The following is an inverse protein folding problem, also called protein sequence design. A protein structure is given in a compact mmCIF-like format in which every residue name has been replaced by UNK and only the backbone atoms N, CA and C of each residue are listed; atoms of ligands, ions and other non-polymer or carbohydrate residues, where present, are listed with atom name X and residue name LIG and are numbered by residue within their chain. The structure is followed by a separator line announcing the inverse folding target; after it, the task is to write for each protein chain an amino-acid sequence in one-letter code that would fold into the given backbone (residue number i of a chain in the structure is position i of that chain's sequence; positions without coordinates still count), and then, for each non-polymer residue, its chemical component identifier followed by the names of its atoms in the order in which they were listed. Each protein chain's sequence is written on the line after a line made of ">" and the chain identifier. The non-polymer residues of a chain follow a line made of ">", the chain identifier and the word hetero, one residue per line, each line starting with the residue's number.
data_IF_876232189292
#
_entry.id   IF_876232189292
#
_cell.length_a   1.000
_cell.length_b   1.000
_cell.length_c   1.000
_cell.angle_alpha   90.00
_cell.angle_beta   90.00
_cell.angle_gamma   90.00
#
_symmetry.space_group_name_H-M   'P 1'
#
loop_
_entity.id
_entity.type
_entity.pdbx_description
1 polymer ?
#
# COMPACT_ATOMS: atom_id res chain seq x y z
N UNK A 1 -30.74 50.05 -46.08
CA UNK A 1 -31.38 49.76 -46.98
C UNK A 1 -30.69 47.75 -47.45
N UNK A 2 -30.54 47.06 -47.35
CA UNK A 2 -30.75 45.82 -48.09
C UNK A 2 -30.19 45.66 -49.46
N UNK A 3 -28.74 44.85 -49.66
CA UNK A 3 -28.73 44.01 -50.48
C UNK A 3 -27.56 42.83 -50.36
N UNK A 4 -27.33 41.87 -50.30
CA UNK A 4 -27.94 40.78 -52.07
C UNK A 4 -27.15 39.59 -50.62
N UNK A 5 -28.31 38.68 -50.73
CA UNK A 5 -28.38 37.40 -52.05
C UNK A 5 -27.45 36.39 -52.18
N UNK A 6 -27.04 35.27 -51.82
CA UNK A 6 -27.41 33.90 -52.97
C UNK A 6 -26.88 33.06 -51.77
N UNK A 7 -27.69 31.70 -52.40
CA UNK A 7 -27.51 30.32 -51.60
C UNK A 7 -26.08 29.66 -52.51
N UNK A 8 -25.67 28.65 -51.98
CA UNK A 8 -25.67 27.24 -53.06
C UNK A 8 -24.64 26.49 -51.50
N UNK A 9 -25.29 24.72 -51.67
CA UNK A 9 -24.98 23.66 -51.39
C UNK A 9 -23.45 23.14 -51.77
N UNK A 10 -22.64 22.83 -51.12
CA UNK A 10 -21.34 21.98 -51.28
C UNK A 10 -21.08 20.99 -50.45
N UNK A 11 -20.55 20.09 -50.84
CA UNK A 11 -20.14 18.86 -49.78
C UNK A 11 -18.61 18.99 -49.95
N UNK A 12 -17.82 18.13 -48.84
CA UNK A 12 -16.31 18.95 -48.46
C UNK A 12 -15.75 17.52 -49.40
N UNK A 13 -15.49 17.71 -50.28
CA UNK A 13 -13.74 17.34 -51.09
C UNK A 13 -13.11 16.77 -50.35
N UNK A 14 -12.31 15.68 -49.98
CA UNK A 14 -11.18 15.46 -49.55
C UNK A 14 -10.14 15.70 -50.39
N UNK A 15 -9.01 16.18 -49.56
CA UNK A 15 -7.72 16.48 -49.91
C UNK A 15 -6.12 14.85 -49.80
N UNK A 16 -6.13 14.39 -50.81
CA UNK A 16 -4.99 13.58 -50.94
C UNK A 16 -3.64 14.40 -50.27
N UNK A 17 -3.20 13.49 -48.88
CA UNK A 17 -1.74 14.20 -48.69
C UNK A 17 -0.58 13.32 -49.39
N UNK A 18 0.02 13.21 -50.58
CA UNK A 18 0.95 11.95 -51.47
C UNK A 18 2.09 12.29 -49.54
N UNK A 19 2.31 10.93 -49.93
CA UNK A 19 4.03 10.87 -49.25
C UNK A 19 5.20 10.15 -50.51
N UNK A 20 6.09 10.94 -50.35
CA UNK A 20 6.89 10.38 -51.23
C UNK A 20 7.41 9.09 -51.60
N UNK A 21 7.56 8.41 -52.61
CA UNK A 21 8.24 7.60 -52.79
C UNK A 21 9.46 7.77 -52.49
N UNK A 22 10.54 6.81 -52.07
CA UNK A 22 11.62 6.22 -52.28
C UNK A 22 12.77 5.74 -51.04
N UNK A 23 12.53 5.18 -50.69
CA UNK A 23 13.66 4.62 -50.11
C UNK A 23 13.82 3.09 -50.24
N UNK A 24 15.04 2.75 -50.06
CA UNK A 24 15.83 1.51 -50.96
C UNK A 24 15.64 0.75 -50.16
N UNK A 25 15.11 -1.06 -51.06
CA UNK A 25 14.70 -2.36 -50.25
C UNK A 25 16.02 -2.90 -50.32
N UNK A 26 16.57 -3.07 -49.02
CA UNK A 26 17.68 -4.27 -48.58
C UNK A 26 16.73 -5.20 -48.02
N UNK A 27 16.91 -5.99 -49.29
CA UNK A 27 16.99 -7.59 -49.48
C UNK A 27 17.65 -8.40 -48.03
N UNK A 28 17.34 -8.64 -46.99
CA UNK A 28 17.85 -9.36 -45.92
C UNK A 28 17.30 -10.61 -45.26
N UNK A 29 17.98 -11.66 -46.13
CA UNK A 29 18.01 -12.67 -45.48
C UNK A 29 17.99 -13.45 -44.03
N UNK A 30 16.68 -12.96 -42.85
CA UNK A 30 17.03 -13.04 -41.73
C UNK A 30 15.81 -14.12 -41.17
N UNK A 31 15.11 -14.18 -42.12
CA UNK A 31 13.82 -15.50 -41.86
C UNK A 31 14.19 -16.69 -41.74
N UNK A 32 15.63 -17.86 -41.94
CA UNK A 32 15.79 -19.00 -42.12
C UNK A 32 16.50 -19.53 -41.14
N UNK A 33 17.50 -18.68 -40.32
CA UNK A 33 18.52 -18.78 -39.57
C UNK A 33 17.83 -18.83 -37.90
N UNK A 34 16.62 -18.40 -37.65
CA UNK A 34 15.93 -18.09 -36.75
C UNK A 34 15.22 -19.64 -36.60
N UNK A 35 14.70 -20.05 -37.82
CA UNK A 35 13.36 -21.38 -37.87
C UNK A 35 14.43 -22.74 -37.58
N UNK A 36 15.97 -22.50 -38.09
CA UNK A 36 17.16 -23.59 -37.84
C UNK A 36 17.14 -23.27 -36.02
N UNK A 37 17.75 -22.22 -35.21
CA UNK A 37 18.13 -22.30 -34.37
C UNK A 37 16.74 -22.82 -33.12
N UNK A 38 16.28 -22.62 -33.55
CA UNK A 38 14.54 -23.52 -32.89
C UNK A 38 14.29 -24.65 -33.07
N UNK A 39 14.79 -25.25 -34.11
CA UNK A 39 14.44 -26.73 -34.27
C UNK A 39 15.72 -27.20 -33.56
N UNK A 40 17.03 -26.80 -33.98
CA UNK A 40 18.25 -27.49 -33.04
C UNK A 40 17.87 -27.53 -31.68
N UNK A 41 17.12 -26.27 -30.62
CA UNK A 41 17.08 -26.38 -29.22
C UNK A 41 15.98 -27.37 -29.06
N UNK A 42 15.16 -27.00 -30.03
CA UNK A 42 13.41 -28.42 -29.65
C UNK A 42 14.39 -29.84 -30.04
N UNK A 43 15.47 -30.21 -31.06
CA UNK A 43 16.02 -31.72 -31.18
C UNK A 43 16.81 -31.98 -30.04
N UNK A 44 17.30 -30.96 -29.66
CA UNK A 44 18.26 -31.22 -28.10
C UNK A 44 17.47 -31.44 -27.21
N UNK A 45 16.53 -30.75 -26.90
CA UNK A 45 15.17 -30.94 -25.68
C UNK A 45 14.78 -32.03 -26.00
N UNK A 46 14.17 -33.18 -27.18
CA UNK A 46 14.05 -33.89 -27.25
C UNK A 46 14.51 -35.53 -27.22
N UNK A 47 16.24 -34.64 -27.60
CA UNK A 47 17.08 -35.55 -27.36
C UNK A 47 17.04 -36.53 -25.87
N UNK A 48 17.43 -35.29 -25.00
CA UNK A 48 17.63 -34.86 -23.67
C UNK A 48 16.50 -35.66 -22.70
N UNK A 49 15.32 -35.69 -23.31
CA UNK A 49 14.36 -35.81 -22.83
C UNK A 49 14.13 -37.81 -22.87
N UNK A 50 14.54 -38.14 -24.17
CA UNK A 50 14.74 -39.99 -24.93
C UNK A 50 15.45 -40.45 -24.20
N UNK A 51 16.92 -39.61 -23.80
CA UNK A 51 17.56 -39.93 -22.73
C UNK A 51 17.44 -40.21 -21.24
N UNK A 52 17.02 -39.38 -20.61
CA UNK A 52 15.96 -39.07 -19.64
C UNK A 52 15.32 -40.51 -19.31
N UNK A 53 14.58 -40.77 -20.44
CA UNK A 53 13.70 -41.80 -20.48
C UNK A 53 14.06 -43.25 -20.87
N UNK A 54 15.98 -43.05 -20.99
CA UNK A 54 15.99 -44.70 -21.40
C UNK A 54 16.92 -44.92 -20.75
N UNK A 55 17.29 -44.14 -19.26
CA UNK A 55 18.35 -44.58 -18.28
C UNK A 55 16.83 -45.22 -16.75
N UNK A 56 15.77 -44.91 -17.53
CA UNK A 56 14.74 -45.71 -16.34
C UNK A 56 14.88 -47.42 -16.32
N UNK A 57 15.47 -47.98 -16.32
CA UNK A 57 15.11 -49.76 -16.03
C UNK A 57 15.44 -49.85 -15.26
N UNK A 58 15.12 -50.98 -14.06
CA UNK A 58 14.70 -51.72 -12.77
C UNK A 58 15.05 -50.22 -11.82
N UNK A 59 14.38 -49.71 -11.19
CA UNK A 59 13.82 -49.80 -9.76
C UNK A 59 12.48 -49.75 -9.46
N UNK A 60 12.31 -50.25 -8.27
CA UNK A 60 10.52 -50.21 -8.33
C UNK A 60 10.19 -49.03 -7.94
N UNK A 61 9.25 -48.27 -8.33
CA UNK A 61 8.02 -46.76 -8.39
C UNK A 61 8.04 -46.62 -7.18
N UNK A 62 8.90 -46.10 -6.05
CA UNK A 62 8.39 -45.28 -5.05
C UNK A 62 7.92 -44.06 -5.56
N UNK A 63 6.63 -43.84 -5.08
CA UNK A 63 5.76 -42.59 -5.08
C UNK A 63 6.52 -41.56 -4.14
N UNK A 64 7.50 -40.54 -4.93
CA UNK A 64 8.57 -39.34 -3.84
C UNK A 64 6.95 -38.47 -4.72
N UNK A 65 6.30 -38.25 -3.82
CA UNK A 65 5.26 -37.46 -4.00
C UNK A 65 6.65 -36.23 -3.03
N UNK A 66 7.75 -35.40 -4.04
CA UNK A 66 8.46 -34.34 -3.75
C UNK A 66 6.88 -33.51 -2.65
N UNK A 67 7.25 -32.78 -1.58
CA UNK A 67 6.82 -32.19 -0.56
C UNK A 67 7.32 -30.31 -1.24
N UNK A 68 6.04 -30.42 -1.81
CA UNK A 68 6.29 -28.57 -2.53
C UNK A 68 5.91 -27.88 -1.62
N UNK A 69 6.44 -26.49 -1.34
CA UNK A 69 5.76 -26.08 -0.15
C UNK A 69 4.69 -25.28 -1.52
N UNK A 70 3.03 -25.46 -0.76
CA UNK A 70 2.11 -24.98 -1.52
C UNK A 70 2.12 -23.35 -2.01
N UNK A 71 1.43 -22.88 -2.93
CA UNK A 71 1.32 -21.77 -3.11
C UNK A 71 0.11 -21.05 -1.93
N UNK A 72 0.03 -20.17 -1.41
CA UNK A 72 -0.64 -19.47 -0.36
C UNK A 72 -0.10 -18.33 -0.47
N UNK A 73 -1.69 -17.48 -0.47
CA UNK A 73 -1.84 -15.97 -0.35
C UNK A 73 -2.44 -15.21 0.50
N UNK A 74 -2.14 -13.88 0.98
CA UNK A 74 -3.15 -13.22 2.08
C UNK A 74 -4.65 -13.77 1.71
N UNK A 75 -5.38 -14.22 2.39
CA UNK A 75 -7.10 -13.99 1.71
C UNK A 75 -7.67 -12.66 1.90
N UNK A 76 -8.76 -12.35 0.97
CA UNK A 76 -8.88 -11.04 0.53
C UNK A 76 -9.56 -10.43 1.65
N UNK A 77 -9.95 -11.12 2.89
CA UNK A 77 -10.08 -10.40 3.77
C UNK A 77 -9.38 -9.90 4.88
N UNK A 78 -7.85 -10.11 4.41
CA UNK A 78 -6.97 -9.78 5.04
C UNK A 78 -6.85 -7.93 4.79
N UNK A 79 -7.24 -7.21 3.59
CA UNK A 79 -6.37 -6.30 3.57
C UNK A 79 -7.87 -5.15 3.72
N UNK A 80 -8.26 -5.24 4.49
CA UNK A 80 -9.55 -4.14 4.65
C UNK A 80 -10.62 -4.33 4.40
N UNK A 81 -11.36 -3.25 4.58
CA UNK A 81 -13.02 -3.02 3.88
C UNK A 81 -12.55 -2.13 2.25
N UNK A 82 -11.58 -1.54 1.82
CA UNK A 82 -10.94 -1.16 0.77
C UNK A 82 -10.42 -2.61 -0.10
N UNK A 83 -9.82 -3.64 0.84
CA UNK A 83 -9.30 -4.67 -0.11
C UNK A 83 -7.82 -4.13 -0.50
N UNK A 84 -7.28 -2.93 -0.39
CA UNK A 84 -6.04 -2.15 -0.41
C UNK A 84 -4.74 -1.89 0.66
N UNK A 85 -5.38 -2.44 2.11
CA UNK A 85 -4.67 -2.42 3.06
C UNK A 85 -3.60 -3.71 3.24
N UNK A 86 -2.39 -2.72 3.21
CA UNK A 86 -1.00 -4.13 3.07
C UNK A 86 -0.55 -4.24 4.38
N UNK A 87 -0.90 -3.79 5.36
CA UNK A 87 -0.34 -4.31 6.76
C UNK A 87 -1.39 -4.97 7.84
N UNK A 88 -0.98 -5.91 8.32
CA UNK A 88 -1.08 -6.81 9.40
C UNK A 88 -0.34 -5.70 10.69
N UNK A 89 -1.73 -5.58 11.98
CA UNK A 89 -0.61 -4.75 12.98
C UNK A 89 -0.59 -6.12 14.29
N UNK A 90 0.68 -6.30 14.79
CA UNK A 90 0.50 -6.54 16.30
C UNK A 90 2.09 -5.73 17.17
N UNK A 91 1.44 -6.52 18.34
CA UNK A 91 2.04 -6.50 19.59
C UNK A 91 3.37 -7.69 19.93
N UNK A 92 4.04 -7.11 20.27
CA UNK A 92 5.48 -8.74 20.39
C UNK A 92 4.55 -9.43 20.69
N UNK A 93 4.94 -10.69 20.08
CA UNK A 93 4.11 -12.35 20.72
C UNK A 93 2.84 -12.60 21.01
N UNK A 94 1.79 -11.36 20.08
CA UNK A 94 0.65 -11.38 20.09
C UNK A 94 -0.13 -12.71 19.27
N UNK A 95 -0.63 -13.14 19.16
CA UNK A 95 -1.16 -14.03 18.57
C UNK A 95 -2.19 -13.27 18.17
N UNK A 96 -2.14 -12.90 16.31
CA UNK A 96 -3.03 -12.27 15.35
C UNK A 96 -3.44 -13.34 14.25
N UNK A 97 -4.91 -13.19 13.91
CA UNK A 97 -5.04 -13.81 12.66
C UNK A 97 -4.37 -13.34 11.39
N UNK A 98 -4.34 -13.92 10.45
CA UNK A 98 -3.21 -13.76 9.30
C UNK A 98 -3.98 -15.15 8.44
N UNK A 99 -4.87 -14.75 7.78
CA UNK A 99 -6.06 -15.86 6.76
C UNK A 99 -5.33 -15.92 5.48
N UNK A 100 -4.84 -17.39 5.21
CA UNK A 100 -4.40 -17.59 4.01
C UNK A 100 -5.11 -18.39 3.19
N UNK A 101 -5.36 -18.44 1.66
CA UNK A 101 -5.64 -19.44 0.71
C UNK A 101 -4.93 -19.85 0.34
N UNK A 102 -4.66 -21.12 0.94
CA UNK A 102 -3.70 -22.03 0.89
C UNK A 102 -4.01 -23.08 -0.53
N UNK A 103 -3.08 -22.95 -1.59
CA UNK A 103 -3.84 -23.77 -2.91
C UNK A 103 -2.36 -25.25 -2.81
N UNK A 104 -2.98 -26.24 -2.21
CA UNK A 104 -2.36 -27.19 -2.10
C UNK A 104 -2.54 -28.53 -0.66
N UNK A 105 -1.52 -28.70 -0.92
CA UNK A 105 -1.89 -30.09 0.50
C UNK A 105 -1.11 -29.21 1.96
N UNK A 106 -2.21 -28.66 2.69
CA UNK A 106 -1.34 -27.91 3.66
C UNK A 106 -0.99 -28.71 5.25
N UNK A 107 -0.74 -30.29 5.32
CA UNK A 107 -0.42 -31.40 6.17
C UNK A 107 1.34 -30.69 6.04
N UNK A 108 1.74 -31.07 7.51
CA UNK A 108 2.59 -30.50 7.87
C UNK A 108 3.14 -29.11 7.98
N UNK A 109 1.97 -28.44 7.29
CA UNK A 109 2.70 -27.09 6.60
C UNK A 109 3.19 -25.77 7.99
N UNK A 110 4.56 -25.74 7.95
CA UNK A 110 5.01 -24.78 8.77
C UNK A 110 5.02 -23.22 8.24
N UNK A 111 5.22 -22.37 9.22
CA UNK A 111 5.91 -20.66 9.21
C UNK A 111 6.93 -20.33 10.16
N UNK A 112 7.45 -18.90 9.78
CA UNK A 112 8.32 -18.77 10.58
C UNK A 112 8.29 -17.39 10.19
N UNK A 113 8.91 -16.30 10.64
CA UNK A 113 9.00 -14.73 9.99
C UNK A 113 10.19 -14.11 9.58
N UNK A 114 10.29 -13.72 8.77
CA UNK A 114 11.84 -13.02 8.27
C UNK A 114 11.49 -11.47 8.09
N UNK A 115 12.29 -11.06 8.57
CA UNK A 115 12.46 -9.50 8.54
C UNK A 115 12.40 -8.98 7.54
N UNK A 116 11.85 -7.92 6.83
CA UNK A 116 11.69 -6.97 5.76
C UNK A 116 12.95 -6.42 5.01
N UNK A 117 13.93 -6.70 4.12
CA UNK A 117 15.14 -6.91 3.74
C UNK A 117 16.17 -7.68 4.08
N UNK A 118 15.39 -8.93 5.15
CA UNK A 118 16.40 -9.85 4.99
C UNK A 118 16.50 -11.47 4.61
N UNK A 119 17.05 -12.19 4.26
CA UNK A 119 16.46 -13.38 4.10
C UNK A 119 16.48 -14.75 5.00
N UNK A 120 17.24 -14.35 6.41
CA UNK A 120 17.30 -15.27 7.78
C UNK A 120 15.65 -15.50 8.37
N UNK A 121 15.37 -16.66 8.65
CA UNK A 121 14.01 -16.64 9.53
C UNK A 121 14.62 -15.78 10.85
N UNK A 122 13.65 -14.73 11.10
CA UNK A 122 13.81 -14.14 12.54
C UNK A 122 13.21 -14.84 13.68
N UNK A 123 12.48 -15.89 13.36
CA UNK A 123 12.02 -17.14 14.32
C UNK A 123 11.54 -18.69 14.23
N UNK A 124 11.87 -18.91 14.90
CA UNK A 124 11.81 -20.43 15.06
C UNK A 124 10.41 -20.75 14.13
N UNK A 125 10.64 -22.14 13.30
CA UNK A 125 9.79 -23.03 12.76
C UNK A 125 8.21 -23.19 13.34
N UNK A 126 7.12 -22.45 13.33
CA UNK A 126 6.11 -22.87 14.45
C UNK A 126 5.08 -24.14 13.33
N UNK A 127 4.46 -24.96 13.79
CA UNK A 127 3.05 -25.51 13.07
C UNK A 127 2.04 -24.41 12.56
N UNK A 128 1.63 -24.64 10.97
CA UNK A 128 0.39 -23.72 10.76
C UNK A 128 -1.02 -24.18 10.77
N UNK A 129 -1.99 -24.04 11.66
CA UNK A 129 -3.01 -24.68 12.25
C UNK A 129 -4.11 -23.54 12.32
N UNK A 130 -4.85 -23.34 10.90
CA UNK A 130 -5.97 -22.31 10.91
C UNK A 130 -5.34 -20.94 10.21
N UNK A 131 -5.98 -20.11 10.95
CA UNK A 131 -5.38 -18.76 10.65
C UNK A 131 -4.84 -17.52 11.74
N UNK A 132 -4.64 -18.43 12.74
CA UNK A 132 -3.62 -17.68 14.13
C UNK A 132 -2.34 -17.86 14.08
N UNK A 133 -1.79 -17.26 13.80
CA UNK A 133 -0.20 -17.06 14.16
C UNK A 133 0.35 -16.45 15.53
N UNK A 134 1.75 -16.61 15.89
CA UNK A 134 2.01 -15.79 16.60
C UNK A 134 3.33 -14.82 15.81
N UNK A 135 3.07 -13.63 16.25
CA UNK A 135 3.79 -12.40 15.59
C UNK A 135 5.31 -12.33 16.65
N UNK A 136 6.36 -12.32 15.80
CA UNK A 136 7.71 -12.09 16.36
C UNK A 136 7.31 -11.09 17.76
N UNK A 137 8.52 -11.69 18.49
CA UNK A 137 8.56 -10.92 20.19
C UNK A 137 9.53 -10.08 19.93
N UNK A 138 10.21 -9.28 18.74
CA UNK A 138 10.97 -7.78 18.35
C UNK A 138 10.17 -6.89 17.34
N UNK A 139 10.03 -5.50 17.87
CA UNK A 139 9.64 -4.76 16.86
C UNK A 139 9.78 -4.94 15.37
N UNK A 140 8.85 -4.23 14.35
CA UNK A 140 9.75 -4.31 12.68
C UNK A 140 8.50 -4.52 11.86
N UNK A 141 9.19 -4.91 10.88
CA UNK A 141 7.93 -5.06 9.61
C UNK A 141 8.84 -6.63 9.04
N UNK A 142 7.59 -7.48 8.86
CA UNK A 142 7.88 -9.17 8.13
C UNK A 142 7.02 -9.50 7.69
N UNK A 143 7.71 -10.08 6.74
CA UNK A 143 7.02 -11.22 5.83
C UNK A 143 6.62 -12.64 5.99
N UNK A 144 5.78 -13.20 6.37
CA UNK A 144 5.93 -15.02 6.81
C UNK A 144 6.30 -15.53 5.75
N UNK A 145 7.12 -16.38 6.15
CA UNK A 145 7.55 -17.75 4.89
C UNK A 145 6.90 -19.09 5.30
N UNK A 146 6.33 -19.69 4.42
CA UNK A 146 5.75 -20.67 4.75
C UNK A 146 6.83 -21.80 4.16
N UNK A 147 7.17 -22.94 4.90
CA UNK A 147 7.99 -23.88 5.49
C UNK A 147 7.56 -25.07 5.10
N UNK A 148 7.98 -26.08 4.12
CA UNK A 148 7.25 -27.77 4.21
C UNK A 148 8.70 -28.54 3.91
N UNK A 149 9.24 -29.35 4.52
CA UNK A 149 10.40 -30.29 4.75
C UNK A 149 11.93 -29.06 4.37
N UNK A 150 12.17 -29.08 3.42
CA UNK A 150 13.22 -28.50 3.38
C UNK A 150 13.34 -27.34 2.34
N UNK A 151 11.95 -27.06 2.12
CA UNK A 151 11.42 -26.06 0.91
C UNK A 151 11.03 -25.00 1.69
N UNK A 152 11.35 -23.37 1.25
CA UNK A 152 10.86 -22.58 1.83
C UNK A 152 10.24 -21.19 0.84
N UNK A 153 8.79 -20.77 1.28
CA UNK A 153 8.38 -19.81 0.18
C UNK A 153 7.71 -18.64 0.88
N UNK A 154 8.10 -17.42 0.63
CA UNK A 154 7.78 -16.35 1.13
C UNK A 154 6.81 -16.12 0.87
N UNK A 155 5.28 -15.75 1.78
CA UNK A 155 4.26 -14.80 1.36
C UNK A 155 4.13 -13.36 0.98
N UNK A 156 3.86 -12.91 -0.31
CA UNK A 156 3.74 -12.20 -0.98
C UNK A 156 2.31 -11.35 -0.50
N UNK A 157 2.71 -9.72 -0.42
CA UNK A 157 1.39 -8.98 -0.42
C UNK A 157 0.89 -8.45 0.59
N UNK A 158 1.06 -9.05 2.02
CA UNK A 158 0.66 -8.78 3.26
C UNK A 158 1.70 -8.66 4.40
N UNK A 159 2.39 -7.43 4.75
CA UNK A 159 3.61 -7.24 5.77
C UNK A 159 3.57 -7.31 6.86
N UNK A 160 3.27 -8.34 8.06
CA UNK A 160 3.33 -7.97 8.99
C UNK A 160 4.02 -6.77 9.86
N UNK A 161 3.38 -5.31 10.86
CA UNK A 161 3.95 -4.68 11.31
C UNK A 161 4.34 -4.60 12.98
N UNK A 162 5.25 -5.36 13.42
CA UNK A 162 5.26 -5.71 15.28
C UNK A 162 5.30 -4.08 15.14
N UNK A 163 4.79 -3.59 16.37
CA UNK A 163 4.56 -2.51 17.01
C UNK A 163 5.74 -2.13 17.89
N UNK A 164 6.48 -1.39 18.47
CA UNK A 164 6.50 -0.93 19.36
C UNK A 164 6.02 -0.76 20.98
N UNK A 165 5.54 -1.53 21.66
CA UNK A 165 4.61 -0.87 22.71
C UNK A 165 5.06 0.60 23.35
N UNK A 166 4.31 1.46 23.84
CA UNK A 166 4.14 2.44 24.27
C UNK A 166 4.30 2.52 25.43
N UNK A 167 3.98 1.44 26.39
CA UNK A 167 5.03 1.33 27.43
C UNK A 167 6.44 1.24 28.05
N UNK A 168 7.01 1.14 26.48
CA UNK A 168 8.63 1.61 26.19
C UNK A 168 8.74 2.94 26.23
N UNK A 169 7.76 3.70 26.47
CA UNK A 169 8.45 5.28 26.22
C UNK A 169 8.09 5.53 27.48
N UNK A 170 9.63 6.20 27.56
CA UNK A 170 10.31 6.73 29.04
C UNK A 170 10.29 8.61 28.96
N UNK A 171 9.27 8.70 30.10
CA UNK A 171 9.34 10.29 29.93
C UNK A 171 8.92 10.52 28.60
N UNK A 172 9.31 11.41 27.80
CA UNK A 172 8.61 12.07 26.06
C UNK A 172 9.52 11.42 25.62
N UNK A 173 10.56 10.15 25.38
CA UNK A 173 11.31 9.59 24.39
C UNK A 173 11.13 8.08 24.47
N UNK A 174 11.29 7.69 22.93
CA UNK A 174 11.44 6.18 22.88
C UNK A 174 12.23 5.94 22.07
N UNK A 175 13.45 5.22 22.91
CA UNK A 175 14.57 4.83 22.23
C UNK A 175 15.42 6.05 21.56
N UNK A 176 15.51 7.19 22.51
CA UNK A 176 16.19 8.30 21.92
C UNK A 176 15.64 9.12 20.92
N UNK A 177 14.18 8.96 20.18
CA UNK A 177 13.54 9.55 19.35
C UNK A 177 12.21 10.32 20.46
N UNK A 178 12.45 11.69 20.00
CA UNK A 178 11.32 12.26 20.93
C UNK A 178 10.00 12.27 20.45
N UNK A 179 8.72 11.32 20.89
CA UNK A 179 7.46 11.56 21.17
C UNK A 179 6.86 13.05 21.94
N UNK A 180 7.18 13.61 22.56
CA UNK A 180 6.73 13.91 24.10
C UNK A 180 6.29 13.02 24.53
N UNK A 181 4.94 14.44 25.52
CA UNK A 181 3.79 13.66 26.36
C UNK A 181 2.25 13.89 25.88
N UNK A 182 1.40 12.81 25.99
CA UNK A 182 -0.27 13.20 25.37
C UNK A 182 -0.61 13.38 26.67
N UNK A 183 -1.94 13.82 25.98
CA UNK A 183 -2.75 14.66 26.79
C UNK A 183 -2.95 13.97 27.62
N UNK A 184 -3.52 12.82 27.97
CA UNK A 184 -3.61 11.82 28.57
C UNK A 184 -2.86 11.32 29.98
N UNK A 185 -1.66 11.31 29.36
CA UNK A 185 -0.29 11.69 30.65
C UNK A 185 -0.52 12.31 31.62
N UNK A 186 -0.78 13.26 31.40
CA UNK A 186 -1.02 14.91 31.93
C UNK A 186 -1.97 14.64 32.97
N UNK A 187 -3.15 14.83 32.51
CA UNK A 187 -4.42 15.41 32.97
C UNK A 187 -5.56 14.20 32.29
N UNK A 188 -6.48 13.61 33.07
CA UNK A 188 -7.87 12.87 32.91
C UNK A 188 -8.29 13.00 31.37
N UNK A 189 -7.47 12.97 29.91
CA UNK A 189 -7.47 13.06 28.99
C UNK A 189 -8.73 11.87 28.28
N UNK A 190 -9.42 12.21 27.45
CA UNK A 190 -10.64 11.40 27.40
C UNK A 190 -10.54 10.43 25.92
N UNK A 191 -9.10 10.75 25.49
CA UNK A 191 -8.32 9.66 24.61
C UNK A 191 -7.19 9.06 25.13
N UNK A 192 -7.10 7.48 25.29
CA UNK A 192 -5.59 6.82 25.68
C UNK A 192 -4.94 7.01 24.40
N UNK A 193 -3.57 7.20 24.92
CA UNK A 193 -2.71 7.37 23.65
C UNK A 193 -2.56 5.79 23.29
N UNK A 194 -1.70 5.86 21.93
CA UNK A 194 -1.38 4.94 20.89
C UNK A 194 -1.35 3.26 21.52
N UNK A 195 -1.60 1.87 21.45
CA UNK A 195 -1.30 0.95 22.31
C UNK A 195 -0.05 0.89 21.94
N UNK A 196 0.86 0.90 20.34
CA UNK A 196 2.50 1.34 20.07
C UNK A 196 2.91 2.29 19.08
N UNK A 197 4.23 1.79 18.31
CA UNK A 197 4.40 2.76 17.34
C UNK A 197 5.08 2.05 16.47
N UNK A 198 5.08 1.97 14.53
CA UNK A 198 5.95 1.71 13.94
C UNK A 198 7.67 1.72 14.27
N UNK A 199 8.31 0.84 14.49
CA UNK A 199 9.74 1.39 14.37
C UNK A 199 10.07 1.23 12.71
N UNK A 200 10.37 2.61 12.21
CA UNK A 200 10.94 3.00 11.08
C UNK A 200 12.16 3.63 11.06
N UNK A 201 13.21 2.63 10.27
CA UNK A 201 14.21 2.56 9.44
C UNK A 201 14.97 2.97 8.35
N UNK A 202 15.71 3.38 8.09
CA UNK A 202 15.78 4.07 6.28
C UNK A 202 15.39 3.38 5.47
N UNK A 203 15.95 1.77 5.63
CA UNK A 203 15.45 0.31 4.69
C UNK A 203 13.90 0.16 4.37
N UNK A 204 13.10 0.62 5.34
CA UNK A 204 11.46 0.53 5.28
C UNK A 204 10.19 1.62 5.03
N UNK A 205 11.38 3.02 4.39
CA UNK A 205 10.56 3.84 4.15
C UNK A 205 9.73 3.60 2.92
N UNK A 206 10.15 2.59 1.86
CA UNK A 206 9.16 2.49 0.73
C UNK A 206 8.92 0.76 0.81
N UNK A 207 8.22 0.35 2.12
CA UNK A 207 7.15 -0.31 2.53
C UNK A 207 5.80 0.30 2.17
N UNK A 208 5.40 -0.57 1.26
CA UNK A 208 3.85 -0.32 1.05
C UNK A 208 2.78 -0.31 2.19
N UNK A 209 2.34 0.37 2.36
CA UNK A 209 1.12 -0.23 3.82
C UNK A 209 -0.27 0.30 3.50
N UNK A 210 -0.21 0.72 1.94
CA UNK A 210 -1.69 -0.02 1.07
C UNK A 210 -1.57 0.09 -0.57
N UNK A 211 -2.01 0.56 -1.28
CA UNK A 211 -1.82 0.69 -2.83
C UNK A 211 -1.34 1.98 -2.71
N UNK A 212 -1.68 3.11 -2.57
CA UNK A 212 -1.32 4.16 -2.96
C UNK A 212 -0.06 4.82 -1.69
N UNK A 213 0.08 4.19 -0.50
CA UNK A 213 0.57 4.70 0.76
C UNK A 213 1.83 4.05 1.11
N UNK A 214 3.38 4.87 1.57
CA UNK A 214 4.16 3.57 2.32
C UNK A 214 4.63 4.04 3.50
N UNK A 215 5.08 3.70 3.85
CA UNK A 215 5.76 3.76 5.42
C UNK A 215 6.38 5.15 5.67
N UNK A 216 7.10 5.69 4.44
CA UNK A 216 7.36 7.33 4.81
C UNK A 216 6.68 8.13 4.82
N UNK A 217 5.38 7.97 4.12
CA UNK A 217 4.46 9.33 4.13
C UNK A 217 3.82 9.42 5.81
N UNK A 218 4.23 8.52 6.36
CA UNK A 218 3.54 8.73 8.20
C UNK A 218 5.22 9.03 8.84
N UNK A 219 5.54 9.47 8.78
CA UNK A 219 6.77 9.73 9.32
C UNK A 219 6.64 11.15 9.63
N UNK A 220 7.45 11.67 11.20
CA UNK A 220 6.86 12.62 11.72
C UNK A 220 8.12 14.20 10.87
N UNK A 221 7.22 14.95 10.71
CA UNK A 221 8.35 16.09 9.77
C UNK A 221 8.93 16.84 11.01
N UNK A 222 9.34 16.79 12.01
CA UNK A 222 10.11 17.32 12.87
C UNK A 222 11.59 17.23 13.36
N UNK A 223 11.39 15.60 12.79
CA UNK A 223 13.13 15.18 13.34
C UNK A 223 13.12 13.76 11.83
N UNK A 224 13.11 15.18 11.20
CA UNK A 224 13.92 13.69 9.75
C UNK A 224 15.29 13.68 9.89
N UNK A 225 15.71 12.66 9.27
CA UNK A 225 16.90 11.96 9.51
C UNK A 225 17.63 11.41 11.06
N UNK A 226 16.79 11.61 11.58
CA UNK A 226 16.39 10.90 13.03
C UNK A 226 16.43 9.55 13.52
N UNK A 227 17.46 8.54 13.51
CA UNK A 227 16.90 6.79 13.05
C UNK A 227 17.00 5.95 14.43
N UNK A 228 16.38 5.22 14.94
CA UNK A 228 14.51 4.94 14.38
C UNK A 228 13.75 5.94 14.52
N UNK A 229 12.89 6.30 13.47
CA UNK A 229 11.57 7.21 13.48
C UNK A 229 10.85 6.04 13.95
N UNK A 230 9.44 6.62 14.88
CA UNK A 230 8.52 5.79 15.29
C UNK A 230 6.97 6.70 14.73
N UNK A 231 5.93 5.89 14.77
CA UNK A 231 4.79 6.49 13.75
C UNK A 231 3.61 5.97 14.26
N UNK A 232 2.59 6.09 15.26
CA UNK A 232 1.49 5.46 14.98
C UNK A 232 0.45 5.64 14.40
N UNK A 233 -0.06 4.59 13.62
CA UNK A 233 -0.83 4.56 12.42
C UNK A 233 -1.99 3.84 12.99
N UNK A 234 -3.01 4.13 12.52
CA UNK A 234 -4.80 3.52 12.50
C UNK A 234 -4.69 3.00 11.19
N UNK A 235 -5.22 1.28 11.12
CA UNK A 235 -5.48 0.49 9.92
C UNK A 235 -7.11 1.01 9.39
N UNK A 236 -7.80 1.81 10.46
CA UNK A 236 -8.77 2.41 9.90
C UNK A 236 -8.70 3.41 9.04
N UNK A 237 -7.55 4.28 9.36
CA UNK A 237 -7.18 5.69 8.67
C UNK A 237 -6.95 5.30 7.15
N UNK A 238 -5.99 4.12 7.27
CA UNK A 238 -5.52 3.65 6.12
C UNK A 238 -6.43 2.79 4.81
N UNK A 239 -7.65 2.09 5.88
CA UNK A 239 -8.58 1.89 4.90
C UNK A 239 -10.00 2.84 4.36
N UNK A 240 -10.02 3.96 5.15
CA UNK A 240 -10.70 4.79 4.86
C UNK A 240 -10.11 6.01 3.74
N UNK A 241 -8.65 6.14 3.83
CA UNK A 241 -7.88 6.91 2.44
C UNK A 241 -8.21 6.20 1.15
N UNK A 242 -7.95 4.68 1.20
CA UNK A 242 -8.17 4.08 -0.45
C UNK A 242 -9.95 3.92 -0.80
N UNK A 243 -10.62 3.87 0.57
CA UNK A 243 -12.02 4.23 0.17
C UNK A 243 -12.30 4.94 -0.11
N UNK A 244 -11.86 6.60 -0.02
CA UNK A 244 -11.98 7.43 -0.90
C UNK A 244 -11.51 7.18 -1.82
N UNK A 245 -9.97 7.34 -2.17
CA UNK A 245 -9.52 7.00 -3.71
C UNK A 245 -10.44 6.43 -4.09
N UNK A 246 -11.01 4.76 -4.12
CA UNK A 246 -11.66 4.02 -4.88
C UNK A 246 -13.81 4.77 -5.31
N UNK A 247 -13.61 6.02 -4.62
CA UNK A 247 -14.89 6.67 -4.59
C UNK A 247 -14.72 7.60 -5.75
N UNK A 248 -13.55 8.45 -5.42
CA UNK A 248 -13.26 9.46 -6.31
C UNK A 248 -12.80 8.78 -8.21
N UNK A 249 -11.68 7.69 -8.14
CA UNK A 249 -12.05 6.85 -9.61
C UNK A 249 -13.25 6.08 -9.62
N UNK A 250 -14.28 5.97 -9.08
CA UNK A 250 -15.53 5.86 -9.41
C UNK A 250 -16.49 7.04 -10.07
N UNK A 251 -15.76 8.11 -9.86
CA UNK A 251 -16.73 9.10 -10.68
C UNK A 251 -15.84 9.08 -11.93
N UNK A 252 -14.78 9.05 -12.18
CA UNK A 252 -14.27 9.16 -13.78
C UNK A 252 -14.65 7.93 -14.28
N UNK A 253 -15.32 7.03 -13.77
CA UNK A 253 -15.65 5.63 -14.56
C UNK A 253 -14.85 4.89 -14.40
N UNK A 254 -14.24 4.04 -13.71
CA UNK A 254 -13.17 3.33 -13.15
C UNK A 254 -12.13 3.62 -13.78
N UNK A 255 -11.75 4.47 -14.62
CA UNK A 255 -10.12 5.23 -14.69
C UNK A 255 -9.14 4.78 -13.93
N UNK A 256 -8.17 3.90 -13.92
CA UNK A 256 -7.51 2.85 -12.79
C UNK A 256 -7.35 3.53 -12.01
N UNK A 257 -7.95 2.95 -11.05
CA UNK A 257 -7.95 3.29 -9.29
C UNK A 257 -6.12 3.96 -8.77
N UNK A 258 -5.42 3.06 -9.52
CA UNK A 258 -3.60 3.45 -9.59
C UNK A 258 -3.29 4.74 -10.03
N UNK A 259 -4.10 5.23 -11.05
CA UNK A 259 -3.37 6.36 -11.64
C UNK A 259 -4.00 7.82 -10.63
N UNK A 260 -4.25 7.47 -9.51
CA UNK A 260 -4.75 8.58 -8.65
C UNK A 260 -3.44 9.19 -7.90
N UNK A 261 -3.03 10.32 -8.27
CA UNK A 261 -2.22 10.87 -7.30
C UNK A 261 -2.41 11.44 -6.09
N UNK A 262 -2.04 11.06 -5.50
CA UNK A 262 -2.00 11.38 -3.71
C UNK A 262 -0.72 11.72 -2.76
N UNK A 263 -0.77 13.01 -2.67
CA UNK A 263 0.30 13.44 -1.59
C UNK A 263 0.05 13.67 0.05
N UNK A 264 0.89 12.86 0.53
CA UNK A 264 0.68 13.27 1.89
C UNK A 264 1.72 14.33 2.70
N UNK A 265 0.50 15.31 2.84
CA UNK A 265 1.52 16.14 3.60
C UNK A 265 1.83 16.40 5.14
N UNK A 266 1.19 15.20 5.53
CA UNK A 266 1.06 15.16 7.16
C UNK A 266 0.46 13.64 7.53
N UNK A 267 1.56 12.63 7.77
CA UNK A 267 0.65 11.39 8.51
C UNK A 267 1.18 11.81 10.42
N UNK A 268 1.53 10.89 10.88
CA UNK A 268 1.65 11.11 12.51
C UNK A 268 2.51 12.52 12.50
N UNK A 269 2.07 12.51 13.34
CA UNK A 269 2.47 14.09 14.57
C UNK A 269 2.89 13.76 16.13
N UNK A 270 3.92 13.62 16.21
CA UNK A 270 4.56 13.18 17.85
C UNK A 270 3.78 14.71 18.64
N UNK A 271 3.68 14.10 19.89
CA UNK A 271 3.05 15.40 20.95
C UNK A 271 4.07 16.22 21.07
N UNK A 272 5.23 15.93 20.75
CA UNK A 272 6.45 17.33 20.56
C UNK A 272 6.35 18.14 19.74
N UNK A 273 6.37 17.72 18.56
CA UNK A 273 5.85 18.30 17.46
C UNK A 273 4.93 18.97 17.50
N UNK A 274 3.31 18.79 17.69
CA UNK A 274 1.97 19.03 17.51
C UNK A 274 2.03 20.31 18.58
N UNK A 275 2.99 20.31 19.43
CA UNK A 275 2.78 21.52 20.46
C UNK A 275 3.59 22.95 19.84
N UNK A 276 3.87 22.41 18.47
CA UNK A 276 5.05 23.97 17.76
C UNK A 276 4.23 23.95 17.03
N UNK A 277 3.14 23.52 16.15
CA UNK A 277 2.30 23.30 15.33
C UNK A 277 1.21 24.90 15.71
N UNK A 278 1.12 25.93 14.70
CA UNK A 278 0.36 27.08 14.97
C UNK A 278 -0.83 26.75 14.80
N UNK A 279 -2.02 27.03 16.06
CA UNK A 279 -3.19 26.48 15.97
C UNK A 279 -3.38 25.21 16.14
N UNK A 280 -2.37 24.22 16.21
CA UNK A 280 -2.75 23.06 16.13
C UNK A 280 -3.27 22.74 18.05
N UNK A 281 -4.47 21.97 17.49
CA UNK A 281 -5.32 21.39 18.81
C UNK A 281 -4.76 20.24 19.55
N UNK A 282 -4.07 20.46 20.71
CA UNK A 282 -3.65 19.94 21.71
C UNK A 282 -3.67 18.44 21.55
N UNK A 283 -5.15 17.86 21.34
CA UNK A 283 -5.52 16.33 21.27
C UNK A 283 -5.76 15.98 19.68
N UNK A 284 -5.17 16.85 18.64
CA UNK A 284 -5.19 16.61 17.39
C UNK A 284 -4.68 15.03 16.76
N UNK A 285 -5.60 14.93 16.29
CA UNK A 285 -5.78 13.05 15.76
C UNK A 285 -4.58 12.62 15.42
N UNK A 286 -3.56 13.76 14.72
CA UNK A 286 -2.26 12.93 13.71
C UNK A 286 -1.12 12.57 15.19
N UNK A 287 -1.54 12.81 16.26
CA UNK A 287 -0.67 12.24 17.58
C UNK A 287 -1.39 10.88 17.79
N UNK A 288 -2.24 10.68 17.29
CA UNK A 288 -2.54 8.70 17.62
C UNK A 288 -2.63 8.14 16.43
N UNK A 289 -2.12 8.79 15.10
CA UNK A 289 -1.85 7.85 14.12
C UNK A 289 -3.84 7.55 13.22
N UNK A 290 -4.10 8.11 13.80
CA UNK A 290 -5.78 8.65 13.22
C UNK A 290 -6.08 9.46 12.39
N UNK A 291 -5.25 10.11 11.79
CA UNK A 291 -5.37 11.60 11.11
C UNK A 291 -4.34 11.23 9.67
N UNK A 292 -4.75 11.72 8.74
CA UNK A 292 -3.65 12.06 7.24
C UNK A 292 -4.18 13.80 6.60
N UNK A 293 -3.08 14.11 6.54
CA UNK A 293 -3.59 15.79 5.74
C UNK A 293 -3.02 15.45 4.12
N UNK A 294 -4.04 15.30 3.18
CA UNK A 294 -3.76 14.51 1.71
C UNK A 294 -4.13 16.29 0.76
N UNK A 295 -3.51 15.46 -0.07
CA UNK A 295 -3.76 16.42 -1.35
C UNK A 295 -3.63 15.47 -2.54
N UNK A 296 -4.78 15.63 -3.23
CA UNK A 296 -5.20 14.79 -4.46
C UNK A 296 -6.07 15.28 -5.19
N UNK A 297 -5.56 14.91 -6.68
CA UNK A 297 -6.05 15.60 -8.00
C UNK A 297 -7.33 14.88 -8.07
N UNK A 298 -8.29 15.02 -7.81
CA UNK A 298 -9.50 14.12 -7.53
C UNK A 298 -10.41 14.33 -9.26
N UNK A 299 -9.74 14.77 -9.98
CA UNK A 299 -10.59 15.74 -11.29
C UNK A 299 -9.36 15.20 -12.29
N UNK A 300 -8.26 14.65 -11.79
CA UNK A 300 -7.43 14.47 -13.53
C UNK A 300 -7.10 15.45 -14.43
N UNK A 301 -6.59 16.92 -14.01
CA UNK A 301 -6.10 17.76 -14.52
C UNK A 301 -4.75 17.76 -14.34
N UNK A 302 -4.09 17.48 -13.51
CA UNK A 302 -2.70 17.34 -13.18
C UNK A 302 -2.44 18.73 -11.98
N UNK A 303 -3.57 19.55 -11.68
CA UNK A 303 -3.60 20.45 -10.73
C UNK A 303 -4.67 20.10 -9.21
N UNK A 304 -3.75 20.17 -7.93
CA UNK A 304 -4.60 20.11 -6.49
C UNK A 304 -5.40 21.70 -6.41
N UNK A 305 -6.81 21.88 -6.78
CA UNK A 305 -7.18 23.03 -6.30
C UNK A 305 -8.49 22.79 -5.49
N UNK A 306 -9.06 23.99 -4.72
CA UNK A 306 -10.30 24.34 -3.89
C UNK A 306 -11.62 23.74 -4.50
N UNK A 307 -11.31 22.77 -5.58
CA UNK A 307 -12.27 22.14 -6.91
C UNK A 307 -12.24 21.00 -5.99
N UNK A 308 -10.84 20.41 -6.20
CA UNK A 308 -10.33 18.67 -5.84
C UNK A 308 -10.49 18.25 -4.27
N UNK A 309 -10.24 19.76 -3.52
CA UNK A 309 -10.33 19.43 -2.21
C UNK A 309 -12.09 19.62 -1.28
N UNK A 310 -12.74 20.03 -2.69
CA UNK A 310 -14.02 19.64 -2.40
C UNK A 310 -14.71 18.55 -2.57
N UNK A 311 -14.26 18.07 -3.95
CA UNK A 311 -14.41 16.81 -4.17
C UNK A 311 -13.95 15.41 -2.92
N UNK A 312 -12.88 15.30 -2.72
CA UNK A 312 -12.31 14.85 -1.60
C UNK A 312 -13.33 14.74 -0.43
N UNK A 313 -13.46 16.05 -0.02
CA UNK A 313 -14.37 16.20 1.06
C UNK A 313 -15.90 15.73 0.86
N UNK A 314 -16.47 15.93 -0.54
CA UNK A 314 -17.33 15.01 -0.30
C UNK A 314 -17.44 13.15 -0.94
N UNK A 315 -16.36 12.53 -1.42
CA UNK A 315 -16.28 11.32 -1.36
C UNK A 315 -15.77 11.27 0.68
N UNK A 316 -15.25 11.63 1.67
CA UNK A 316 -15.36 11.16 2.70
C UNK A 316 -16.86 11.30 3.17
N UNK A 317 -17.98 12.07 2.82
CA UNK A 317 -19.11 12.22 3.03
C UNK A 317 -19.85 10.87 2.89
N UNK A 318 -19.81 10.34 1.16
CA UNK A 318 -19.83 8.99 0.86
C UNK A 318 -19.50 7.60 1.28
N UNK A 319 -17.95 7.79 1.54
CA UNK A 319 -17.54 6.46 2.49
C UNK A 319 -17.88 6.38 4.32
N UNK A 320 -18.04 7.57 4.66
CA UNK A 320 -18.80 7.49 5.96
C UNK A 320 -20.08 7.17 5.92
N UNK A 321 -20.73 7.55 4.89
CA UNK A 321 -22.34 6.96 4.95
C UNK A 321 -22.24 4.94 4.66
N UNK A 322 -21.17 4.89 3.85
CA UNK A 322 -21.56 3.62 3.46
C UNK A 322 -20.57 2.76 5.07
N UNK A 323 -19.73 3.10 5.41
CA UNK A 323 -18.80 2.58 6.55
C UNK A 323 -18.92 3.72 8.00
N UNK A 324 -20.21 3.37 8.14
CA UNK A 324 -20.21 4.40 9.58
C UNK A 324 -18.91 4.09 10.73
N UNK A 325 -18.48 3.31 10.66
CA UNK A 325 -16.91 2.65 11.66
C UNK A 325 -15.65 3.34 11.12
N UNK A 326 -16.37 4.20 9.86
CA UNK A 326 -14.85 4.99 9.84
C UNK A 326 -15.25 6.77 9.86
N UNK A 327 -16.62 6.51 10.43
CA UNK A 327 -16.54 8.27 11.41
C UNK A 327 -15.72 9.15 11.73
N UNK A 328 -15.18 10.17 11.30
CA UNK A 328 -14.40 11.17 11.71
C UNK A 328 -14.74 12.26 11.85
N UNK A 329 -13.17 13.14 11.36
CA UNK A 329 -12.80 14.75 11.31
C UNK A 329 -12.55 14.67 9.87
N UNK A 330 -13.34 15.79 9.19
CA UNK A 330 -12.71 16.44 7.77
C UNK A 330 -13.20 18.02 7.74
N UNK A 331 -11.57 18.05 7.51
CA UNK A 331 -11.08 20.04 7.62
C UNK A 331 -10.70 20.03 5.84
N UNK A 332 -11.36 20.72 5.12
CA UNK A 332 -10.91 21.38 3.88
C UNK A 332 -10.17 22.75 4.23
N UNK A 333 -8.69 22.49 3.39
CA UNK A 333 -7.82 23.58 3.67
C UNK A 333 -7.62 24.35 2.32
N UNK A 334 -8.61 25.61 1.99
CA UNK A 334 -7.88 26.15 0.68
C UNK A 334 -7.29 27.56 0.81
N UNK A 335 -6.34 27.94 0.39
CA UNK A 335 -5.32 29.22 -0.30
C UNK A 335 -5.61 29.80 -1.29
N UNK A 336 -5.91 31.17 -1.03
CA UNK A 336 -6.39 31.87 -2.49
C UNK A 336 -4.99 32.44 -3.41
N UNK A 337 -3.72 32.56 -2.70
CA UNK A 337 -2.27 32.89 -2.86
C UNK A 337 -1.41 31.92 -2.93
N UNK A 338 -0.82 30.96 -2.12
CA UNK A 338 0.03 30.15 -2.37
C UNK A 338 0.03 29.11 -1.23
N UNK A 339 0.72 27.48 -2.09
CA UNK A 339 0.87 26.06 -2.10
C UNK A 339 0.49 25.99 -0.10
N UNK A 340 -0.59 24.83 0.01
CA UNK A 340 -1.17 23.98 -1.13
C UNK A 340 -2.50 23.13 -0.63
N UNK A 341 -3.28 22.91 -1.60
CA UNK A 341 -4.91 22.26 -0.80
C UNK A 341 -4.41 21.44 -0.31
N UNK A 342 -5.16 21.07 0.65
CA UNK A 342 -5.04 19.52 1.37
C UNK A 342 -6.88 19.33 2.32
N UNK A 343 -6.72 18.14 2.13
CA UNK A 343 -8.04 17.73 2.96
C UNK A 343 -7.77 17.14 4.25
N UNK A 344 -7.50 17.11 5.66
CA UNK A 344 -7.32 16.71 7.11
C UNK A 344 -8.63 15.87 6.42
N UNK A 345 -8.37 14.44 6.88
CA UNK A 345 -9.21 12.96 7.05
C UNK A 345 -8.40 12.56 8.28
N UNK A 346 -9.70 12.12 9.13
CA UNK A 346 -9.41 10.69 10.36
C UNK A 346 -10.56 10.18 10.71
N UNK A 347 -10.16 9.23 11.68
CA UNK A 347 -11.18 8.33 12.16
C UNK A 347 -11.52 8.79 13.41
N UNK A 348 -11.79 9.51 14.18
CA UNK A 348 -12.12 9.93 15.37
C UNK A 348 -13.24 9.01 16.28
N UNK A 349 -14.11 8.41 15.61
CA UNK A 349 -15.27 7.91 15.56
C UNK A 349 -16.54 8.44 15.49
N UNK A 350 -16.27 10.13 15.79
CA UNK A 350 -17.09 10.75 15.92
C UNK A 350 -17.09 12.35 14.37
N UNK A 351 -18.38 12.31 13.88
CA UNK A 351 -18.19 13.34 13.03
C UNK A 351 -17.46 15.02 13.32
N UNK A 352 -16.91 15.53 12.42
CA UNK A 352 -16.44 17.00 13.02
C UNK A 352 -16.16 17.45 11.58
N UNK A 353 -16.50 18.63 11.19
CA UNK A 353 -16.65 19.27 9.86
C UNK A 353 -15.92 21.10 10.12
N UNK A 354 -15.19 21.47 9.68
CA UNK A 354 -14.41 22.47 9.60
C UNK A 354 -13.67 22.84 8.00
N UNK A 355 -13.65 24.28 8.32
CA UNK A 355 -12.57 24.67 6.60
C UNK A 355 -11.73 25.51 7.38
N UNK A 356 -10.49 25.53 6.82
CA UNK A 356 -9.04 26.17 7.21
C UNK A 356 -9.41 26.81 5.36
N UNK A 357 -9.00 28.32 5.94
CA UNK A 357 -8.56 28.80 4.58
C UNK A 357 -8.86 30.57 5.15
N UNK A 358 -7.97 31.71 4.55
CA UNK A 358 -7.97 32.71 5.23
C UNK A 358 -8.74 33.32 4.23
#
# INVERSE_FOLDING_TARGET
>A
MTSAVVSDRRRPTGEELELPDDLPVRKRHLGRLLWLAIAAVAAVGAFQFLQAAGDTTDKPLGTFTRAVVPLANPSVTAFGASGEVKLAFAMPAQEISYPLDVHGDPTSLQYAWIRVGDTALATNRQPLSGDKVNAPPEAGFFHMALIKADQQRTVEGLTLAVLVPFEEKEGGMLHGYRIGTYLAERIRGRQPPPEGFLEIRPTDLDIPITKHLKVGDFLNHDQQGVWPSFAAVNPKLLDKLELVIQEIARWHGDKAVADVELDVHSGFRAPAHNRRVQRAASDSQHQYGDAADVAIDANGDGRVTAIDSRMVGLAVEIVELKHPELVGGLGIYTSGHSSTNYVHIDVRGRRARWRGGG
#
